data_IF_577040664533
#
_entry.id   IF_577040664533
#
_cell.length_a   1.000
_cell.length_b   1.000
_cell.length_c   1.000
_cell.angle_alpha   90.00
_cell.angle_beta   90.00
_cell.angle_gamma   90.00
#
_symmetry.space_group_name_H-M   'P 1'
#
loop_
_entity.id
_entity.type
_entity.pdbx_description
1 polymer ?
#
# COMPACT_ATOMS: atom_id res chain seq x y z
N UNK A 1 3.60 3.89 -15.14
CA UNK A 1 2.72 3.65 -16.36
C UNK A 1 2.38 4.93 -16.46
N UNK A 2 2.77 5.35 -17.36
CA UNK A 2 1.88 6.92 -17.80
C UNK A 2 1.01 6.91 -18.33
N UNK A 3 -0.25 7.92 -18.39
CA UNK A 3 -1.92 7.34 -19.02
C UNK A 3 -1.33 8.07 -20.79
N UNK A 4 -0.37 9.24 -20.82
CA UNK A 4 -0.29 9.73 -22.03
C UNK A 4 0.86 8.64 -22.88
N UNK A 5 1.22 8.15 -22.19
CA UNK A 5 1.74 7.13 -23.25
C UNK A 5 1.14 5.95 -23.40
N UNK A 6 0.42 5.39 -22.50
CA UNK A 6 -0.80 4.37 -22.76
C UNK A 6 -1.42 4.86 -23.93
N UNK A 7 -1.95 6.04 -23.75
CA UNK A 7 -2.94 6.56 -24.94
C UNK A 7 -1.82 6.71 -26.51
N UNK A 8 -0.42 6.91 -26.31
CA UNK A 8 0.08 6.78 -27.59
C UNK A 8 0.16 5.55 -28.41
N UNK A 9 0.13 4.04 -26.91
CA UNK A 9 0.09 3.13 -27.53
C UNK A 9 -1.17 2.79 -27.76
N UNK A 10 -2.38 2.95 -27.34
CA UNK A 10 -3.76 2.14 -27.96
C UNK A 10 -3.70 3.20 -29.19
N UNK A 11 -3.54 4.36 -29.34
CA UNK A 11 -3.44 4.89 -30.84
C UNK A 11 -2.14 3.70 -32.00
N UNK A 12 -1.52 2.95 -31.62
CA UNK A 12 -0.72 1.81 -32.61
C UNK A 12 -1.97 0.93 -32.70
N UNK A 13 -2.76 0.17 -31.42
CA UNK A 13 -3.84 -0.75 -31.92
C UNK A 13 -4.58 -0.22 -32.56
N UNK A 14 -5.03 0.85 -33.17
CA UNK A 14 -5.84 1.03 -34.00
C UNK A 14 -6.34 -0.15 -35.40
N UNK A 15 -7.50 -0.15 -35.61
CA UNK A 15 -7.80 -0.90 -36.62
C UNK A 15 -7.10 -2.04 -36.70
N UNK A 16 -6.53 -2.53 -36.11
CA UNK A 16 -6.03 -4.10 -35.18
C UNK A 16 -6.86 -5.19 -34.00
N UNK A 17 -7.62 -6.26 -34.65
CA UNK A 17 -7.94 -7.24 -33.55
C UNK A 17 -7.11 -7.02 -32.72
N UNK A 18 -7.83 -6.90 -31.49
CA UNK A 18 -7.00 -7.50 -29.92
C UNK A 18 -7.57 -8.46 -29.61
N UNK A 19 -7.17 -9.58 -29.04
CA UNK A 19 -6.72 -10.77 -28.61
C UNK A 19 -7.84 -10.58 -26.84
N UNK A 20 -9.18 -11.22 -26.91
CA UNK A 20 -9.68 -11.19 -25.95
C UNK A 20 -8.74 -12.34 -24.97
N UNK A 21 -8.59 -11.91 -23.34
CA UNK A 21 -8.63 -13.01 -22.38
C UNK A 21 -9.54 -14.14 -22.26
N UNK A 22 -10.79 -13.82 -22.76
CA UNK A 22 -11.76 -14.89 -22.80
C UNK A 22 -12.06 -14.89 -24.44
N UNK A 23 -11.95 -16.36 -24.80
CA UNK A 23 -11.89 -16.62 -25.98
C UNK A 23 -13.53 -15.90 -27.16
N UNK A 24 -13.39 -15.52 -28.31
CA UNK A 24 -14.90 -15.29 -28.96
C UNK A 24 -15.27 -13.72 -28.27
N UNK A 25 -14.27 -13.02 -27.45
CA UNK A 25 -14.59 -12.05 -27.46
C UNK A 25 -14.21 -10.49 -27.46
N UNK A 26 -12.96 -10.83 -28.74
CA UNK A 26 -11.95 -9.89 -29.37
C UNK A 26 -12.74 -8.39 -29.60
N UNK A 27 -12.09 -7.37 -29.70
CA UNK A 27 -12.60 -6.26 -29.90
C UNK A 27 -11.59 -5.54 -30.99
N UNK A 28 -12.01 -4.59 -31.40
CA UNK A 28 -11.06 -3.39 -32.58
C UNK A 28 -11.55 -2.19 -31.86
N UNK A 29 -10.44 -1.71 -31.78
CA UNK A 29 -10.19 0.15 -31.44
C UNK A 29 -10.53 1.28 -32.82
N UNK A 30 -11.77 1.36 -33.26
CA UNK A 30 -11.91 2.17 -34.45
C UNK A 30 -11.36 3.77 -33.91
N UNK A 31 -11.57 4.29 -32.94
CA UNK A 31 -11.50 5.64 -32.88
C UNK A 31 -11.34 5.98 -31.47
N UNK A 32 -10.42 6.78 -31.32
CA UNK A 32 -10.05 7.61 -29.75
C UNK A 32 -10.09 8.70 -30.03
N UNK A 33 -10.89 9.30 -29.59
CA UNK A 33 -11.20 10.53 -29.51
C UNK A 33 -11.07 11.49 -28.04
N UNK A 34 -11.06 12.90 -28.10
CA UNK A 34 -11.09 13.60 -26.73
C UNK A 34 -11.37 13.03 -25.38
N UNK A 35 -12.35 12.16 -25.16
CA UNK A 35 -13.25 11.58 -24.15
C UNK A 35 -13.67 10.55 -24.23
N UNK A 36 -13.19 9.56 -25.22
CA UNK A 36 -13.85 8.64 -25.27
C UNK A 36 -12.80 7.43 -26.55
N UNK A 37 -13.31 6.32 -26.51
CA UNK A 37 -12.48 5.29 -27.31
C UNK A 37 -13.77 5.00 -27.64
N UNK A 38 -13.82 4.51 -29.26
CA UNK A 38 -14.94 3.95 -30.16
C UNK A 38 -14.32 2.41 -29.77
N UNK A 39 -14.90 1.60 -30.03
CA UNK A 39 -14.66 0.07 -30.03
C UNK A 39 -15.96 -0.81 -30.38
N UNK A 40 -15.37 -1.41 -31.18
CA UNK A 40 -16.48 -2.84 -32.32
C UNK A 40 -16.04 -3.83 -31.71
N UNK A 41 -16.93 -4.74 -31.23
CA UNK A 41 -16.92 -6.27 -30.54
C UNK A 41 -17.05 -6.72 -31.95
N UNK A 42 -16.57 -8.02 -31.33
CA UNK A 42 -16.65 -9.25 -31.90
C UNK A 42 -17.71 -9.58 -33.14
N UNK A 43 -19.12 -9.32 -31.90
CA UNK A 43 -20.71 -9.42 -32.66
C UNK A 43 -21.12 -8.29 -33.91
N UNK A 44 -19.91 -7.05 -33.97
CA UNK A 44 -19.91 -5.88 -34.76
C UNK A 44 -20.52 -4.73 -34.04
N UNK A 45 -20.80 -4.86 -32.73
CA UNK A 45 -22.01 -3.81 -31.97
C UNK A 45 -20.75 -2.92 -31.85
N UNK A 46 -20.73 -2.00 -32.42
CA UNK A 46 -20.50 -0.71 -32.02
C UNK A 46 -20.61 0.18 -30.90
N UNK A 47 -19.37 0.85 -29.84
CA UNK A 47 -19.54 1.05 -28.41
C UNK A 47 -18.44 2.08 -28.01
N UNK A 48 -19.22 3.13 -27.22
CA UNK A 48 -18.41 4.19 -27.20
C UNK A 48 -18.18 3.92 -25.51
N UNK A 49 -16.55 4.35 -24.75
CA UNK A 49 -16.30 4.03 -23.69
C UNK A 49 -15.36 5.30 -23.25
N UNK A 50 -15.75 5.67 -21.99
CA UNK A 50 -15.24 6.80 -21.56
C UNK A 50 -13.66 6.36 -21.44
N UNK A 51 -12.66 7.97 -21.31
CA UNK A 51 -11.21 7.53 -21.02
C UNK A 51 -10.90 7.63 -20.07
N UNK A 52 -11.80 8.18 -19.14
CA UNK A 52 -12.02 8.26 -17.60
C UNK A 52 -11.72 7.02 -16.94
N UNK A 53 -12.19 5.79 -17.86
CA UNK A 53 -12.58 4.39 -17.28
C UNK A 53 -11.13 3.92 -17.63
N UNK A 54 -10.51 4.28 -18.19
CA UNK A 54 -8.91 4.03 -19.04
C UNK A 54 -7.77 4.36 -18.18
N UNK A 55 -7.83 5.84 -17.52
CA UNK A 55 -7.67 6.51 -16.42
C UNK A 55 -7.16 6.19 -15.43
N UNK A 56 -8.65 5.50 -14.71
CA UNK A 56 -8.38 5.13 -13.57
C UNK A 56 -7.91 3.60 -13.56
N UNK A 57 -7.94 3.09 -14.54
CA UNK A 57 -7.37 1.75 -14.75
C UNK A 57 -5.65 1.83 -14.40
N UNK A 58 -4.97 2.57 -15.52
CA UNK A 58 -3.43 2.98 -15.82
C UNK A 58 -3.27 3.32 -14.26
N UNK A 59 -3.87 4.30 -13.80
CA UNK A 59 -3.93 5.01 -11.68
C UNK A 59 -3.44 3.21 -10.88
N UNK A 60 -4.27 2.69 -11.35
CA UNK A 60 -4.51 1.34 -10.68
C UNK A 60 -3.18 1.04 -10.91
N UNK A 61 -3.32 0.22 -12.05
CA UNK A 61 -1.80 -0.34 -12.55
C UNK A 61 -0.47 0.20 -12.30
N UNK A 62 -0.68 1.48 -11.96
CA UNK A 62 0.82 2.23 -11.49
C UNK A 62 1.38 1.62 -10.47
N UNK A 63 0.55 0.90 -9.22
CA UNK A 63 1.10 0.29 -8.19
C UNK A 63 1.81 -1.07 -8.64
N UNK A 64 1.74 -1.23 -9.88
CA UNK A 64 2.15 -2.95 -10.28
C UNK A 64 1.56 -4.12 -9.75
N UNK A 65 0.31 -4.10 -8.96
CA UNK A 65 -0.25 -5.09 -8.29
C UNK A 65 -1.10 -5.23 -9.62
N UNK A 66 -1.91 -6.78 -9.64
CA UNK A 66 -2.90 -7.40 -10.48
C UNK A 66 -4.15 -6.10 -9.72
N UNK A 67 -4.76 -6.27 -10.86
CA UNK A 67 -5.99 -5.18 -10.54
C UNK A 67 -7.26 -5.87 -11.22
N UNK A 68 -8.27 -6.17 -10.52
CA UNK A 68 -9.52 -6.83 -11.33
C UNK A 68 -10.37 -5.59 -12.09
N UNK A 69 -10.33 -5.61 -13.27
CA UNK A 69 -10.88 -4.48 -13.77
C UNK A 69 -12.75 -4.17 -13.23
N UNK A 70 -13.40 -5.10 -12.42
CA UNK A 70 -14.89 -5.05 -12.38
C UNK A 70 -14.67 -3.78 -10.99
N UNK A 71 -13.46 -4.79 -10.18
CA UNK A 71 -13.69 -3.78 -9.33
C UNK A 71 -13.34 -2.49 -8.64
N UNK A 72 -12.62 -2.00 -9.97
CA UNK A 72 -11.59 -0.75 -9.94
C UNK A 72 -13.06 -0.12 -10.71
N UNK A 73 -13.59 -0.60 -11.71
CA UNK A 73 -14.77 0.15 -12.02
C UNK A 73 -15.97 0.49 -11.56
N UNK A 74 -15.87 -0.36 -9.85
CA UNK A 74 -17.14 -0.18 -9.59
C UNK A 74 -18.38 -1.02 -9.65
N UNK A 75 -18.11 -2.03 -10.75
CA UNK A 75 -19.31 -3.47 -10.48
C UNK A 75 -18.86 -4.53 -11.77
N UNK A 76 -20.64 -5.51 -11.61
CA UNK A 76 -19.81 -6.89 -12.70
C UNK A 76 -20.57 -6.17 -14.21
N UNK A 77 -19.86 -5.57 -14.77
CA UNK A 77 -20.90 -5.59 -15.89
C UNK A 77 -20.06 -5.86 -17.30
N UNK A 78 -20.96 -7.10 -18.05
CA UNK A 78 -20.66 -7.81 -19.16
C UNK A 78 -19.79 -7.05 -20.28
N UNK A 79 -19.74 -5.74 -20.23
CA UNK A 79 -19.21 -4.51 -20.89
C UNK A 79 -17.72 -4.26 -20.46
N UNK A 80 -17.59 -4.48 -19.29
CA UNK A 80 -16.15 -4.43 -18.76
C UNK A 80 -14.89 -5.59 -19.20
N UNK A 81 -15.44 -6.52 -20.15
CA UNK A 81 -14.51 -6.97 -20.78
C UNK A 81 -13.68 -6.06 -21.89
N UNK A 82 -14.67 -5.14 -21.92
CA UNK A 82 -13.62 -4.32 -23.56
C UNK A 82 -12.57 -3.28 -22.70
N UNK A 83 -12.67 -2.47 -21.75
CA UNK A 83 -11.68 -1.97 -21.25
C UNK A 83 -10.25 -3.55 -20.82
N UNK A 84 -10.85 -3.89 -20.29
CA UNK A 84 -9.66 -4.86 -19.71
C UNK A 84 -8.72 -5.56 -20.87
N UNK A 85 -9.64 -5.89 -22.38
CA UNK A 85 -8.73 -6.07 -23.54
C UNK A 85 -7.93 -5.11 -23.97
N UNK A 86 -8.84 -3.84 -24.18
CA UNK A 86 -7.72 -3.10 -24.30
C UNK A 86 -6.87 -2.94 -23.90
N UNK A 87 -6.36 -2.99 -22.26
CA UNK A 87 -5.19 -3.31 -21.59
C UNK A 87 -4.32 -4.37 -21.42
N UNK A 88 -5.08 -5.67 -21.66
CA UNK A 88 -4.51 -6.40 -22.04
C UNK A 88 -3.84 -6.84 -23.06
N UNK A 89 -3.62 -6.30 -23.75
CA UNK A 89 -3.45 -6.04 -25.38
C UNK A 89 -1.74 -5.20 -25.30
N UNK A 90 -1.76 -4.39 -24.71
CA UNK A 90 -0.19 -3.60 -24.28
C UNK A 90 0.67 -4.17 -24.08
N UNK A 91 2.09 -4.18 -24.94
CA UNK A 91 2.91 -5.14 -24.37
C UNK A 91 3.38 -5.90 -23.55
N UNK A 92 3.51 -4.37 -22.14
CA UNK A 92 3.37 -4.34 -20.89
C UNK A 92 2.70 -5.07 -19.54
N UNK A 93 1.42 -4.85 -20.32
CA UNK A 93 0.62 -5.57 -19.42
C UNK A 93 0.18 -7.68 -19.66
N UNK A 94 0.40 -7.89 -18.68
CA UNK A 94 0.27 -9.44 -18.92
C UNK A 94 -0.93 -9.66 -17.95
N UNK A 95 -1.43 -10.87 -17.87
CA UNK A 95 -2.87 -11.09 -17.20
C UNK A 95 -2.74 -12.47 -16.33
N UNK A 96 -3.36 -12.44 -15.30
CA UNK A 96 -3.43 -14.19 -14.54
C UNK A 96 -4.87 -13.96 -13.93
N UNK A 97 -5.12 -15.58 -13.55
CA UNK A 97 -5.89 -15.63 -12.40
C UNK A 97 -6.05 -15.63 -10.95
N UNK A 98 -6.93 -14.83 -10.41
CA UNK A 98 -6.45 -14.92 -8.92
C UNK A 98 -8.24 -15.27 -8.31
N UNK A 99 -8.25 -15.89 -7.72
CA UNK A 99 -9.97 -16.86 -7.13
C UNK A 99 -10.65 -17.02 -8.03
N UNK A 100 -10.26 -17.40 -9.10
CA UNK A 100 -10.77 -17.59 -10.68
C UNK A 100 -10.98 -16.76 -11.34
N UNK A 101 -11.01 -14.95 -10.89
CA UNK A 101 -11.24 -13.78 -11.43
C UNK A 101 -10.07 -13.50 -12.12
N UNK A 102 -10.30 -12.98 -13.48
CA UNK A 102 -9.37 -12.66 -14.41
C UNK A 102 -8.74 -11.19 -14.13
N UNK A 103 -7.34 -11.31 -13.89
CA UNK A 103 -6.57 -9.60 -13.12
C UNK A 103 -5.36 -9.02 -14.60
N UNK A 104 -5.02 -8.09 -14.35
CA UNK A 104 -4.50 -7.78 -15.50
C UNK A 104 -2.93 -6.84 -14.10
N UNK A 105 -1.91 -7.04 -15.11
CA UNK A 105 -0.28 -6.77 -13.89
C UNK A 105 0.09 -5.54 -15.16
N UNK A 106 0.95 -4.40 -14.32
CA UNK A 106 1.94 -4.05 -15.75
C UNK A 106 3.24 -4.70 -14.86
N UNK A 107 3.47 -5.21 -16.10
CA UNK A 107 5.10 -5.56 -15.74
C UNK A 107 6.31 -5.49 -15.73
N UNK A 108 6.47 -4.08 -16.44
CA UNK A 108 7.27 -2.81 -16.75
C UNK A 108 8.54 -3.61 -17.67
N UNK A 109 8.24 -4.17 -18.39
CA UNK A 109 8.89 -4.53 -19.65
C UNK A 109 7.95 -5.41 -20.83
N UNK A 110 8.33 -5.01 -21.77
CA UNK A 110 7.29 -5.81 -22.97
C UNK A 110 7.65 -7.13 -23.44
N UNK A 111 6.52 -7.62 -22.95
CA UNK A 111 6.38 -9.29 -23.02
C UNK A 111 5.61 -10.30 -24.07
N UNK A 112 5.28 -9.10 -24.93
CA UNK A 112 4.37 -9.50 -26.09
C UNK A 112 4.40 -8.26 -27.09
N UNK A 113 3.59 -8.63 -28.46
CA UNK A 113 3.35 -7.70 -29.60
C UNK A 113 1.97 -6.61 -29.24
N UNK A 114 1.67 -5.53 -29.79
CA UNK A 114 0.37 -5.21 -29.91
C UNK A 114 -0.78 -5.79 -30.57
N UNK A 115 -1.67 -5.83 -29.41
CA UNK A 115 -2.81 -6.57 -30.26
C UNK A 115 -2.62 -8.30 -29.93
N UNK A 116 -1.83 -8.65 -29.15
CA UNK A 116 -1.81 -9.71 -28.32
C UNK A 116 -1.99 -9.90 -26.72
N UNK A 117 -2.04 -10.87 -26.09
CA UNK A 117 -2.08 -10.77 -24.40
C UNK A 117 -1.55 -11.70 -24.45
N UNK A 118 -0.86 -11.53 -23.10
CA UNK A 118 -0.19 -13.16 -22.48
C UNK A 118 -0.58 -13.23 -21.21
N UNK A 119 -0.67 -14.50 -20.58
CA UNK A 119 -0.90 -14.99 -19.53
C UNK A 119 0.42 -15.01 -18.76
N UNK A 120 0.57 -14.97 -17.54
CA UNK A 120 1.53 -14.47 -17.24
C UNK A 120 1.74 -16.03 -16.54
N UNK A 121 3.16 -16.60 -16.72
CA UNK A 121 3.79 -17.91 -16.23
C UNK A 121 3.30 -18.19 -14.87
N UNK A 122 3.37 -19.11 -14.42
CA UNK A 122 3.34 -19.75 -13.49
C UNK A 122 3.77 -19.53 -11.85
N UNK A 123 5.38 -19.12 -12.34
CA UNK A 123 6.29 -18.87 -11.08
C UNK A 123 6.07 -17.53 -11.20
N UNK A 124 6.01 -16.93 -11.67
CA UNK A 124 5.88 -14.88 -12.09
C UNK A 124 4.53 -14.90 -11.03
N UNK A 125 3.05 -15.67 -11.63
CA UNK A 125 1.66 -15.90 -11.06
C UNK A 125 2.12 -16.08 -9.78
N UNK A 126 3.09 -17.38 -9.21
CA UNK A 126 2.93 -17.38 -7.79
C UNK A 126 3.63 -16.27 -6.97
N UNK A 127 4.59 -15.73 -7.80
CA UNK A 127 5.16 -14.70 -6.42
C UNK A 127 4.39 -13.87 -6.29
N UNK A 128 3.49 -12.94 -7.14
CA UNK A 128 2.67 -11.90 -7.55
C UNK A 128 1.57 -12.59 -6.50
N UNK A 129 0.96 -13.70 -6.35
CA UNK A 129 -0.13 -14.34 -5.42
C UNK A 129 0.56 -14.33 -3.93
N UNK A 130 1.69 -14.75 -3.21
CA UNK A 130 2.48 -14.68 -2.37
C UNK A 130 2.34 -13.20 -1.73
N UNK A 131 3.05 -12.25 -2.55
CA UNK A 131 3.41 -10.93 -2.16
C UNK A 131 2.24 -10.25 -1.51
N UNK A 132 1.06 -10.96 -2.91
CA UNK A 132 -0.53 -9.92 -2.15
C UNK A 132 -1.28 -10.83 -1.04
N UNK A 133 -0.87 -11.80 -0.76
CA UNK A 133 -1.08 -12.58 0.81
C UNK A 133 -0.35 -12.16 1.85
N UNK A 134 1.20 -12.09 1.79
CA UNK A 134 1.53 -11.51 2.53
C UNK A 134 1.35 -9.91 2.78
N UNK A 135 0.99 -9.10 1.89
CA UNK A 135 0.59 -7.62 2.26
C UNK A 135 -1.13 -7.30 2.59
N UNK A 136 -1.55 -8.40 2.22
CA UNK A 136 -3.55 -8.60 2.76
C UNK A 136 -3.22 -8.85 4.13
N UNK A 137 -2.42 -9.33 4.81
CA UNK A 137 -1.65 -9.84 6.10
C UNK A 137 -1.54 -8.96 7.07
N UNK A 138 -0.67 -8.23 6.79
CA UNK A 138 -0.15 -7.23 6.95
C UNK A 138 -1.18 -5.82 7.29
N UNK A 139 -2.16 -5.84 6.09
CA UNK A 139 -2.74 -5.07 6.48
C UNK A 139 -3.99 -4.54 7.11
N UNK A 140 -4.31 -6.42 7.40
CA UNK A 140 -5.17 -7.01 8.53
C UNK A 140 -4.67 -6.41 9.98
N UNK A 141 -3.18 -7.10 9.95
CA UNK A 141 -2.78 -6.98 11.44
C UNK A 141 -2.30 -5.25 11.65
N UNK A 142 -2.18 -3.98 10.79
CA UNK A 142 -2.39 -2.85 10.61
C UNK A 142 -3.48 -2.08 11.12
N UNK A 143 -5.01 -2.70 10.86
CA UNK A 143 -5.97 -2.53 10.98
C UNK A 143 -6.97 -3.12 12.93
N UNK A 144 -6.08 -3.29 13.34
CA UNK A 144 -5.60 -3.76 14.57
C UNK A 144 -4.97 -3.42 15.43
N UNK A 145 -4.12 -2.41 15.06
CA UNK A 145 -2.86 -2.25 15.64
C UNK A 145 -2.96 -0.90 17.13
N UNK A 146 -2.77 -1.33 18.11
CA UNK A 146 -2.66 -0.50 19.63
C UNK A 146 -2.06 0.71 19.09
N UNK A 147 -2.28 1.65 19.21
CA UNK A 147 -1.73 3.63 19.24
C UNK A 147 -1.31 3.14 19.95
N UNK A 148 0.40 3.38 20.42
CA UNK A 148 1.47 3.15 21.10
C UNK A 148 1.91 4.70 21.11
N UNK A 149 1.60 5.77 22.29
CA UNK A 149 2.42 6.48 22.14
C UNK A 149 3.24 6.61 23.52
N UNK A 150 4.69 7.51 23.20
CA UNK A 150 5.32 7.23 24.66
C UNK A 150 5.89 8.75 25.26
N UNK A 151 5.62 9.50 26.13
CA UNK A 151 5.70 10.78 26.95
C UNK A 151 7.06 10.60 28.10
N UNK A 152 7.98 11.07 27.25
CA UNK A 152 9.70 11.31 28.04
C UNK A 152 8.88 12.13 29.50
N UNK A 153 8.87 12.28 30.59
CA UNK A 153 9.02 12.80 31.74
C UNK A 153 10.24 13.47 32.50
N UNK A 154 10.42 14.36 33.51
CA UNK A 154 11.47 14.25 34.46
C UNK A 154 10.62 13.95 35.67
N UNK A 155 9.54 14.37 36.20
CA UNK A 155 8.68 13.42 37.22
C UNK A 155 7.81 13.03 36.68
N UNK A 156 8.11 11.52 37.06
CA UNK A 156 6.84 10.17 36.51
C UNK A 156 5.78 10.19 37.74
N UNK A 157 5.69 10.79 38.97
CA UNK A 157 4.71 11.15 39.98
C UNK A 157 3.79 11.66 39.59
N UNK A 158 4.78 13.12 38.99
CA UNK A 158 3.46 14.35 38.82
C UNK A 158 2.91 13.99 37.40
N UNK A 159 3.56 13.39 36.23
CA UNK A 159 3.04 13.26 35.26
C UNK A 159 1.99 12.02 35.27
N UNK A 160 2.29 11.17 36.26
CA UNK A 160 1.43 9.93 36.24
C UNK A 160 0.02 10.95 37.15
N UNK A 161 0.09 11.89 37.42
CA UNK A 161 -1.56 12.45 38.59
C UNK A 161 -2.06 13.05 37.53
N UNK A 162 -1.41 13.83 36.67
CA UNK A 162 -2.10 14.31 36.04
C UNK A 162 -2.60 13.65 34.66
N UNK A 163 -2.02 12.48 33.87
CA UNK A 163 -2.36 11.88 33.00
C UNK A 163 -3.87 11.10 33.64
N UNK A 164 -3.47 10.03 35.02
CA UNK A 164 -4.42 9.84 35.41
C UNK A 164 -5.74 10.89 35.50
N UNK A 165 -5.98 12.14 36.07
CA UNK A 165 -6.83 13.29 35.79
C UNK A 165 -7.67 13.27 34.47
N UNK A 166 -6.73 13.25 33.39
CA UNK A 166 -7.49 13.64 32.13
C UNK A 166 -7.99 12.45 31.50
N UNK A 167 -7.24 11.58 31.30
CA UNK A 167 -7.45 9.49 31.17
C UNK A 167 -8.71 9.08 32.09
N UNK A 168 -8.78 9.53 33.26
CA UNK A 168 -10.21 8.74 34.14
C UNK A 168 -9.36 7.61 34.19
N UNK A 169 -8.29 6.91 34.25
CA UNK A 169 -7.82 5.78 34.32
C UNK A 169 -6.89 5.51 35.35
N UNK A 170 -6.88 4.19 36.39
CA UNK A 170 -5.49 4.27 36.98
C UNK A 170 -4.47 3.69 35.96
N UNK A 171 -3.25 4.03 36.52
CA UNK A 171 -1.89 3.80 35.71
C UNK A 171 -1.70 2.13 36.13
N UNK A 172 -1.39 1.87 34.74
CA UNK A 172 -0.62 0.22 35.50
C UNK A 172 1.09 0.11 36.20
N UNK A 173 1.51 0.36 36.53
CA UNK A 173 2.83 -0.62 37.32
C UNK A 173 3.73 -0.95 36.69
N UNK A 174 4.60 -0.70 36.10
CA UNK A 174 5.46 -1.56 35.36
C UNK A 174 7.28 -1.86 35.45
N UNK A 175 7.43 -0.79 35.63
CA UNK A 175 8.60 -0.89 36.27
C UNK A 175 9.62 0.41 37.16
N UNK A 176 10.55 0.64 37.73
CA UNK A 176 10.42 1.93 38.78
C UNK A 176 10.32 2.66 37.43
N UNK A 177 11.14 3.42 36.56
CA UNK A 177 11.15 4.63 35.58
C UNK A 177 9.77 4.47 34.42
N UNK A 178 8.98 3.59 34.60
CA UNK A 178 7.84 3.32 33.10
C UNK A 178 6.18 3.13 34.17
N UNK A 179 5.53 3.88 33.59
CA UNK A 179 4.02 3.90 33.87
C UNK A 179 3.27 3.47 32.53
N UNK A 180 2.25 2.98 32.82
CA UNK A 180 1.40 2.67 31.47
C UNK A 180 -0.07 2.83 31.83
N UNK A 181 -0.52 3.62 31.01
CA UNK A 181 -2.27 3.83 30.98
C UNK A 181 -2.57 3.49 29.30
N UNK A 182 -3.56 1.97 29.61
CA UNK A 182 -3.95 1.92 28.03
C UNK A 182 -5.65 2.01 27.92
N UNK A 183 -6.08 2.97 26.85
CA UNK A 183 -7.49 3.22 26.47
C UNK A 183 -8.09 2.97 25.44
N UNK A 184 -8.89 2.24 25.64
CA UNK A 184 -9.57 1.34 24.03
C UNK A 184 -8.14 0.96 22.81
N UNK A 185 -8.09 1.75 22.29
CA UNK A 185 -6.84 0.83 21.41
C UNK A 185 -5.83 1.97 21.47
N UNK A 186 -5.22 2.61 22.34
CA UNK A 186 -3.95 3.66 22.75
C UNK A 186 -3.64 3.12 23.82
N UNK A 187 -2.20 2.86 23.88
CA UNK A 187 -1.10 3.06 25.44
C UNK A 187 -0.79 4.06 25.19
N UNK A 188 -0.43 5.17 26.47
CA UNK A 188 0.39 5.62 26.81
C UNK A 188 1.16 5.02 28.01
N UNK A 189 2.32 5.54 27.15
CA UNK A 189 4.02 5.44 28.22
C UNK A 189 4.40 6.30 28.65
N UNK A 190 4.33 6.47 30.27
CA UNK A 190 5.13 7.82 30.84
C UNK A 190 6.50 7.11 31.15
N UNK A 191 7.74 7.60 30.52
CA UNK A 191 8.81 7.37 31.04
C UNK A 191 9.69 8.18 31.46
N UNK A 192 10.55 8.23 32.61
CA UNK A 192 11.68 9.06 33.30
C UNK A 192 12.49 9.61 31.50
N UNK A 193 12.66 10.90 31.69
CA UNK A 193 13.87 11.32 30.81
C UNK A 193 15.45 10.64 30.82
N UNK A 194 16.18 10.23 29.77
CA UNK A 194 17.31 9.45 30.38
C UNK A 194 18.44 10.73 28.89
N UNK A 195 17.46 11.09 28.54
CA UNK A 195 18.55 11.38 26.92
C UNK A 195 18.64 12.69 27.01
N UNK A 196 18.22 13.59 27.72
CA UNK A 196 18.22 14.76 27.34
C UNK A 196 17.35 15.47 26.54
N UNK A 197 15.87 14.68 26.47
CA UNK A 197 14.68 15.17 25.69
C UNK A 197 13.88 16.07 26.51
N UNK A 198 13.40 17.23 26.25
CA UNK A 198 12.77 17.73 26.79
C UNK A 198 11.19 17.49 27.46
N UNK A 199 11.21 17.77 28.64
CA UNK A 199 9.84 17.61 29.19
C UNK A 199 9.11 17.76 29.06
N UNK A 200 7.81 16.36 28.69
CA UNK A 200 6.60 16.11 27.87
C UNK A 200 6.98 16.52 26.35
N UNK A 201 8.29 15.66 26.19
CA UNK A 201 8.43 15.24 24.38
C UNK A 201 7.37 14.18 24.64
N UNK A 202 6.37 13.69 23.20
CA UNK A 202 6.03 12.73 23.05
C UNK A 202 6.09 12.11 21.59
N UNK A 203 5.91 10.88 21.37
CA UNK A 203 5.84 10.13 19.80
C UNK A 203 5.13 9.13 20.06
N UNK A 204 4.16 8.72 18.88
CA UNK A 204 3.89 7.25 18.22
C UNK A 204 4.88 6.63 18.21
N UNK A 205 4.95 5.05 18.94
CA UNK A 205 5.59 4.20 18.40
C UNK A 205 5.12 3.33 17.26
N UNK A 206 6.05 3.53 16.19
CA UNK A 206 5.69 2.95 14.46
C UNK A 206 6.40 1.39 14.39
N UNK A 207 5.96 0.54 14.38
CA UNK A 207 6.76 -0.92 13.90
C UNK A 207 7.28 -0.92 12.67
N UNK A 208 8.03 -1.15 12.76
CA UNK A 208 9.27 -1.01 11.45
C UNK A 208 9.55 -2.68 11.17
N UNK A 209 9.14 -3.03 9.69
CA UNK A 209 9.57 -4.24 9.61
C UNK A 209 11.27 -4.58 8.77
N UNK A 210 11.66 -3.25 8.28
CA UNK A 210 13.19 -3.16 8.21
C UNK A 210 13.68 -1.54 8.50
N UNK A 211 14.51 -1.85 9.71
CA UNK A 211 14.98 -0.96 10.23
C UNK A 211 15.91 0.24 9.08
N UNK A 212 16.95 -0.67 8.18
CA UNK A 212 17.89 0.18 7.47
C UNK A 212 17.09 0.89 6.30
N UNK A 213 15.94 0.19 5.43
CA UNK A 213 15.36 0.85 4.50
C UNK A 213 14.57 1.88 5.21
N UNK A 214 14.11 2.12 6.40
CA UNK A 214 13.41 3.32 6.90
C UNK A 214 14.34 4.49 7.26
N UNK A 215 15.67 4.18 7.50
CA UNK A 215 16.55 5.44 8.04
C UNK A 215 17.03 5.88 6.70
N UNK A 216 17.35 5.09 5.96
CA UNK A 216 17.43 5.42 4.22
C UNK A 216 16.54 6.65 3.80
N UNK A 217 15.25 6.33 3.99
CA UNK A 217 14.05 7.40 3.70
C UNK A 217 13.84 8.38 4.38
N UNK A 218 14.44 8.43 5.58
CA UNK A 218 13.88 9.47 6.75
C UNK A 218 15.57 11.11 6.43
N UNK A 219 15.98 11.10 5.00
CA UNK A 219 17.10 11.39 4.83
C UNK A 219 17.46 12.53 5.77
N UNK A 220 18.65 12.74 6.33
CA UNK A 220 19.35 13.82 6.58
C UNK A 220 18.80 14.38 8.08
N UNK A 221 17.66 14.26 8.43
CA UNK A 221 17.41 15.00 9.94
C UNK A 221 17.90 14.47 11.19
N UNK A 222 18.58 15.36 11.82
CA UNK A 222 19.52 15.09 13.04
C UNK A 222 18.87 13.82 13.61
N UNK A 223 19.76 12.79 13.33
CA UNK A 223 19.84 11.48 13.77
C UNK A 223 20.01 10.91 15.77
N UNK A 224 19.53 10.83 16.62
CA UNK A 224 19.92 10.43 17.90
C UNK A 224 19.44 9.44 17.97
N UNK A 225 20.09 7.92 17.98
CA UNK A 225 19.76 6.83 17.98
C UNK A 225 19.81 6.35 19.33
N UNK A 226 18.77 5.91 20.20
CA UNK A 226 18.88 5.99 21.40
C UNK A 226 18.61 3.96 21.70
N UNK A 227 19.64 3.55 22.95
CA UNK A 227 18.86 2.12 22.87
C UNK A 227 17.97 1.94 23.65
N UNK A 228 16.86 0.95 24.00
CA UNK A 228 16.44 0.78 25.32
C UNK A 228 16.60 -0.74 25.43
N UNK A 229 17.05 -1.16 26.78
CA UNK A 229 16.70 -2.87 26.86
C UNK A 229 15.42 -2.88 26.74
N UNK A 230 15.23 -4.53 26.57
CA UNK A 230 14.31 -5.10 26.00
C UNK A 230 13.56 -5.71 27.34
N UNK A 231 12.43 -5.63 27.40
CA UNK A 231 11.33 -6.63 28.02
C UNK A 231 9.93 -6.37 27.43
N UNK A 232 9.47 -8.06 27.65
CA UNK A 232 8.35 -8.59 26.91
C UNK A 232 7.29 -8.16 26.37
N UNK A 233 6.89 -7.16 26.64
CA UNK A 233 6.18 -6.01 26.13
C UNK A 233 6.31 -4.94 25.15
N UNK A 234 7.48 -4.86 24.75
CA UNK A 234 7.30 -3.66 23.36
C UNK A 234 7.72 -4.63 22.07
N UNK A 235 6.95 -3.96 21.22
CA UNK A 235 7.67 -4.76 19.49
C UNK A 235 9.25 -4.51 19.25
N UNK A 236 9.78 -5.52 18.34
CA UNK A 236 10.64 -5.47 18.20
C UNK A 236 11.65 -4.38 17.87
N UNK A 237 10.51 -3.40 16.90
CA UNK A 237 11.27 -2.39 16.46
C UNK A 237 10.49 -1.12 16.63
N UNK A 238 10.83 0.25 17.08
CA UNK A 238 10.20 1.15 17.59
C UNK A 238 10.83 2.58 17.12
N UNK A 239 10.00 3.85 16.10
CA UNK A 239 10.76 4.52 15.25
C UNK A 239 9.71 5.88 16.68
N UNK A 240 10.33 6.89 16.76
CA UNK A 240 10.06 8.20 18.28
C UNK A 240 9.70 9.31 16.99
N UNK A 241 8.56 9.72 16.45
CA UNK A 241 8.78 10.95 15.46
C UNK A 241 8.20 12.50 16.66
N UNK A 242 9.38 13.71 16.60
CA UNK A 242 9.05 14.46 17.27
C UNK A 242 9.09 15.79 16.25
N UNK A 243 8.19 16.75 16.98
CA UNK A 243 8.05 17.91 15.96
C UNK A 243 8.70 18.42 14.86
N UNK A 244 10.16 18.28 16.04
CA UNK A 244 11.23 19.01 15.27
C UNK A 244 12.53 17.80 14.73
N UNK A 245 12.42 16.77 15.84
CA UNK A 245 13.91 15.91 15.51
C UNK A 245 13.20 14.53 15.53
N UNK A 246 13.91 13.56 15.08
CA UNK A 246 13.08 12.03 15.12
C UNK A 246 14.47 11.59 16.17
N UNK A 247 13.53 10.50 17.02
CA UNK A 247 14.57 9.81 17.77
C UNK A 247 14.30 8.08 17.28
N UNK A 248 15.32 7.34 17.19
CA UNK A 248 14.75 5.99 16.69
C UNK A 248 15.38 5.56 18.45
N UNK A 249 14.21 4.63 18.49
CA UNK A 249 14.79 3.85 19.59
C UNK A 249 14.66 2.58 19.53
N UNK A 250 15.80 1.93 19.65
CA UNK A 250 16.17 0.50 19.50
C UNK A 250 15.97 -0.37 20.86
N UNK A 251 15.09 -1.33 20.80
CA UNK A 251 15.05 -2.44 21.82
C UNK A 251 16.73 -3.58 21.74
N UNK A 252 17.22 -3.70 22.45
CA UNK A 252 18.11 -4.28 22.73
C UNK A 252 17.92 -5.70 22.42
N UNK A 253 16.96 -6.59 22.06
CA UNK A 253 16.46 -8.17 21.59
C UNK A 253 16.98 -8.85 21.48
N UNK A 254 18.46 -8.30 20.29
CA UNK A 254 19.05 -8.57 19.03
C UNK A 254 20.35 -8.26 19.05
N UNK A 255 21.08 -8.39 19.69
CA UNK A 255 22.64 -8.86 19.40
C UNK A 255 22.52 -10.11 19.57
#
# INVERSE_FOLDING_TARGET
MNYYSVLKDLNKMKNIPLQSINPGAEVVILEINDSNIIIQSSSGKIVKRPLAEIKKLVKSLTSKKPIHVDTVLGGSGSSRNQPETVLANLPYVEWLRIKRKKHIVWVDENTHIFGTNKEMDSVRAALVKTQLHSESVLHEEKKNLLNVTVVFCDNLQEASYIYKSILKKEPELIEKDQIIFSIDKTVIILKRNVYDLPDGSSAPIIPVDNLDSRCAELDSLFTKIIKIPANEKFPSHAIIIGNNNYIIILSEALL
#
